data_IF_359713719135
#
_entry.id   IF_359713719135
#
_cell.length_a   1.000
_cell.length_b   1.000
_cell.length_c   1.000
_cell.angle_alpha   90.00
_cell.angle_beta   90.00
_cell.angle_gamma   90.00
#
_symmetry.space_group_name_H-M   'P 1'
#
loop_
_entity.id
_entity.type
_entity.pdbx_description
1 polymer ?
#
# COMPACT_ATOMS: atom_id res chain seq x y z
N UNK A 1 24.50 13.65 54.81
CA UNK A 1 25.83 12.65 54.80
C UNK A 1 25.92 11.31 54.71
N UNK A 2 26.11 11.35 53.61
CA UNK A 2 27.11 9.45 53.49
C UNK A 2 28.14 9.67 54.01
N UNK A 3 28.15 7.97 54.32
CA UNK A 3 29.75 7.56 54.44
C UNK A 3 29.38 5.68 54.63
N UNK A 4 29.89 5.27 53.73
CA UNK A 4 30.72 3.83 54.10
C UNK A 4 30.20 2.85 53.57
N UNK A 5 30.01 2.26 52.30
CA UNK A 5 30.49 1.23 51.37
C UNK A 5 31.68 0.03 51.84
N UNK A 6 31.40 -1.23 51.81
CA UNK A 6 32.38 -2.24 51.92
C UNK A 6 33.29 -2.93 52.68
N UNK A 7 33.49 -4.49 52.46
CA UNK A 7 34.17 -5.13 52.84
C UNK A 7 34.33 -5.90 53.94
N UNK A 8 34.07 -7.50 53.66
CA UNK A 8 35.08 -8.18 53.26
C UNK A 8 34.95 -9.79 53.35
N UNK A 9 34.86 -10.40 52.57
CA UNK A 9 36.07 -11.81 51.46
C UNK A 9 35.07 -12.76 52.69
N UNK A 10 35.16 -14.53 52.50
CA UNK A 10 35.92 -14.54 51.59
C UNK A 10 35.93 -16.37 51.36
N UNK A 11 35.56 -16.99 50.34
CA UNK A 11 35.92 -18.71 50.36
C UNK A 11 35.30 -19.69 51.07
N UNK A 12 35.14 -21.14 51.01
CA UNK A 12 35.11 -21.65 49.31
C UNK A 12 34.31 -22.65 49.85
N UNK A 13 34.35 -24.02 48.91
CA UNK A 13 34.51 -25.13 48.61
C UNK A 13 33.00 -25.57 48.18
N UNK A 14 32.62 -25.88 47.03
CA UNK A 14 32.81 -27.40 46.01
C UNK A 14 32.03 -28.67 46.48
N UNK A 15 30.66 -28.75 45.67
CA UNK A 15 30.05 -29.76 44.83
C UNK A 15 29.22 -29.69 44.18
N UNK A 16 29.42 -30.70 42.99
CA UNK A 16 28.79 -30.85 41.67
C UNK A 16 27.40 -31.14 41.78
N UNK A 17 26.67 -31.15 40.96
CA UNK A 17 25.46 -31.38 40.08
C UNK A 17 24.94 -30.53 39.14
N UNK A 18 25.19 -31.64 38.06
CA UNK A 18 24.23 -30.98 36.32
C UNK A 18 22.74 -30.21 36.40
N UNK A 19 22.58 -29.43 35.80
CA UNK A 19 21.44 -28.96 34.66
C UNK A 19 20.14 -29.45 34.59
N UNK A 20 19.04 -28.61 34.57
CA UNK A 20 18.88 -27.64 33.37
C UNK A 20 18.19 -26.23 34.23
N UNK A 21 18.78 -25.22 33.34
CA UNK A 21 17.74 -24.52 33.67
C UNK A 21 16.24 -23.93 33.04
N UNK A 22 16.13 -23.80 34.56
CA UNK A 22 14.25 -23.05 34.35
C UNK A 22 14.42 -21.74 34.38
N UNK A 23 14.40 -21.62 32.57
CA UNK A 23 13.97 -20.46 32.68
C UNK A 23 12.46 -19.61 33.16
N UNK A 24 13.27 -18.78 33.92
CA UNK A 24 11.69 -17.79 34.63
C UNK A 24 11.19 -17.22 33.68
N UNK A 25 9.75 -18.03 33.19
CA UNK A 25 8.63 -16.73 32.75
C UNK A 25 8.66 -16.07 33.51
N UNK A 26 9.61 -14.87 33.65
CA UNK A 26 8.54 -13.68 33.89
C UNK A 26 7.34 -13.36 33.58
N UNK A 27 6.17 -13.70 34.27
CA UNK A 27 4.81 -13.02 34.22
C UNK A 27 5.00 -11.61 33.96
N UNK A 28 4.95 -11.10 32.61
CA UNK A 28 4.89 -9.56 32.38
C UNK A 28 3.53 -9.38 32.07
N UNK A 29 3.24 -8.30 33.01
CA UNK A 29 1.96 -8.40 33.54
C UNK A 29 0.72 -7.99 32.34
N UNK A 30 -0.32 -9.03 32.72
CA UNK A 30 -1.86 -8.93 31.12
C UNK A 30 -1.91 -7.49 31.03
N UNK A 31 -0.64 -6.67 30.17
CA UNK A 31 -1.46 -5.24 29.87
C UNK A 31 -2.99 -5.13 29.14
N UNK A 32 -4.00 -4.88 29.82
CA UNK A 32 -5.41 -4.74 29.49
C UNK A 32 -5.27 -3.87 28.53
N UNK A 33 -5.75 -4.25 26.95
CA UNK A 33 -5.08 -3.65 25.84
C UNK A 33 -6.53 -3.07 25.87
N UNK A 34 -6.17 -1.58 26.20
CA UNK A 34 -7.06 -0.51 26.28
C UNK A 34 -7.04 -0.36 24.63
N UNK A 35 -8.55 -0.89 24.21
CA UNK A 35 -8.99 -0.93 23.16
C UNK A 35 -9.26 0.64 22.50
N UNK A 36 -8.38 1.42 21.94
CA UNK A 36 -9.21 2.76 21.42
C UNK A 36 -10.07 2.87 20.87
N UNK A 37 -10.75 3.37 21.15
CA UNK A 37 -11.92 4.32 19.80
C UNK A 37 -11.67 4.52 18.27
N UNK A 38 -12.30 4.12 18.06
CA UNK A 38 -12.56 4.58 16.49
C UNK A 38 -12.53 6.12 15.69
N UNK A 39 -13.12 6.95 16.94
CA UNK A 39 -13.03 8.07 17.13
C UNK A 39 -11.78 8.93 17.34
N UNK A 40 -10.94 8.23 18.29
CA UNK A 40 -9.79 8.48 18.87
C UNK A 40 -8.66 8.63 17.38
N UNK A 41 -8.43 7.25 16.56
CA UNK A 41 -7.94 6.80 15.67
C UNK A 41 -8.31 7.52 14.78
N UNK A 42 -9.39 8.48 14.75
CA UNK A 42 -9.39 9.43 12.82
C UNK A 42 -8.93 10.42 13.87
N UNK A 43 -8.71 11.10 14.80
CA UNK A 43 -7.79 12.39 14.76
C UNK A 43 -6.31 12.46 14.74
N UNK A 44 -5.94 11.19 14.96
CA UNK A 44 -4.62 11.10 15.46
C UNK A 44 -3.89 11.12 13.56
N UNK A 45 -2.80 11.80 13.71
CA UNK A 45 -2.24 11.78 12.47
C UNK A 45 -1.26 10.02 11.91
N UNK A 46 -1.49 10.11 10.65
CA UNK A 46 -0.48 9.50 10.34
C UNK A 46 0.88 8.41 10.80
N UNK A 47 1.64 9.43 11.18
CA UNK A 47 2.78 9.04 12.47
C UNK A 47 2.67 8.49 13.94
N UNK A 48 1.71 9.29 14.33
CA UNK A 48 1.04 8.67 16.03
C UNK A 48 0.48 7.14 15.61
N UNK A 49 -0.26 6.93 14.48
CA UNK A 49 -1.43 5.56 13.98
C UNK A 49 0.46 4.60 13.74
N UNK A 50 1.22 4.81 13.25
CA UNK A 50 2.30 4.31 13.20
C UNK A 50 3.19 3.82 14.10
N UNK A 51 3.34 5.28 14.85
CA UNK A 51 3.96 4.63 16.04
C UNK A 51 3.31 3.96 17.50
N UNK A 52 2.17 4.21 17.55
CA UNK A 52 1.18 3.33 18.00
C UNK A 52 1.09 1.99 17.51
N UNK A 53 1.02 1.51 16.14
CA UNK A 53 0.70 0.52 15.66
C UNK A 53 2.15 -0.30 15.97
N UNK A 54 3.69 0.17 15.94
CA UNK A 54 4.77 -0.30 16.21
C UNK A 54 4.82 -0.70 17.59
N UNK A 55 4.25 -0.02 18.74
CA UNK A 55 4.08 -0.38 19.93
C UNK A 55 3.04 -1.44 20.17
N UNK A 56 2.86 -1.72 19.63
CA UNK A 56 1.33 -2.68 19.79
C UNK A 56 1.93 -4.17 18.54
N UNK A 57 2.93 -3.97 17.88
CA UNK A 57 3.73 -4.94 16.79
C UNK A 57 2.76 -5.42 15.44
N UNK A 58 1.95 -4.31 15.23
CA UNK A 58 1.08 -4.46 14.40
C UNK A 58 1.92 -3.93 12.75
N UNK A 59 1.98 -5.13 11.55
CA UNK A 59 2.32 -4.66 10.93
C UNK A 59 1.64 -3.92 9.47
N UNK A 60 2.05 -3.15 8.30
CA UNK A 60 1.47 -3.17 7.19
C UNK A 60 2.42 -2.82 6.14
N UNK A 61 1.88 -3.05 5.22
CA UNK A 61 2.40 -2.32 3.55
C UNK A 61 2.71 -0.95 3.78
N UNK A 62 3.69 -1.25 3.17
CA UNK A 62 5.15 0.16 3.14
C UNK A 62 4.35 1.72 2.26
N UNK A 63 3.52 1.41 1.48
CA UNK A 63 2.31 2.50 1.29
C UNK A 63 0.78 2.28 1.78
N UNK A 64 0.20 3.01 2.86
CA UNK A 64 -0.70 2.33 3.23
C UNK A 64 -1.30 4.11 3.64
N UNK A 65 -2.79 4.16 3.17
CA UNK A 65 -3.38 5.43 3.17
C UNK A 65 -3.61 5.53 5.17
N UNK A 66 -4.18 6.55 5.67
CA UNK A 66 -4.50 6.99 6.93
C UNK A 66 -5.80 6.09 7.34
N UNK A 67 -6.81 6.14 6.95
CA UNK A 67 -8.08 5.03 6.88
C UNK A 67 -7.80 3.41 6.53
N UNK A 68 -7.01 3.12 6.06
CA UNK A 68 -6.55 1.28 5.79
C UNK A 68 -5.24 1.54 6.95
N UNK A 69 -4.80 2.62 7.64
CA UNK A 69 -4.21 1.94 8.92
C UNK A 69 -5.33 1.97 9.90
N UNK A 70 -6.45 3.17 9.90
CA UNK A 70 -6.93 2.80 11.25
C UNK A 70 -7.51 1.37 11.27
N UNK A 71 -8.21 0.87 10.29
CA UNK A 71 -9.25 -0.40 9.67
C UNK A 71 -7.61 -1.68 10.03
N UNK A 72 -6.57 -1.46 9.80
CA UNK A 72 -5.92 -2.45 10.07
C UNK A 72 -5.77 -3.04 11.97
N UNK A 73 -5.80 -1.76 12.42
CA UNK A 73 -5.23 -1.55 13.42
C UNK A 73 -6.71 -2.02 14.47
N UNK A 74 -7.61 -1.57 13.75
CA UNK A 74 -9.23 -2.23 14.56
C UNK A 74 -9.55 -3.88 14.14
N UNK A 75 -8.76 -4.27 13.16
CA UNK A 75 -8.98 -5.99 12.58
C UNK A 75 -8.17 -6.56 13.79
N UNK A 76 -6.53 -5.83 14.02
CA UNK A 76 -5.38 -6.74 14.81
C UNK A 76 -6.36 -6.85 16.46
N UNK A 77 -7.07 -5.49 17.00
CA UNK A 77 -8.10 -6.19 18.41
C UNK A 77 -8.87 -7.12 17.97
N UNK A 78 -10.07 -6.85 17.27
CA UNK A 78 -10.70 -7.94 17.02
C UNK A 78 -10.37 -9.42 16.65
N UNK A 79 -9.06 -9.95 15.97
CA UNK A 79 -7.92 -11.07 15.81
C UNK A 79 -8.15 -11.71 17.11
N UNK A 80 -7.46 -10.46 17.85
CA UNK A 80 -6.70 -11.00 18.76
C UNK A 80 -7.72 -11.35 20.12
N UNK A 81 -9.15 -11.21 20.49
CA UNK A 81 -10.26 -11.42 20.99
C UNK A 81 -10.79 -12.79 20.27
N UNK A 82 -10.39 -13.06 18.94
CA UNK A 82 -10.90 -14.90 18.74
C UNK A 82 -9.82 -15.39 18.89
N UNK A 83 -8.31 -15.23 18.80
CA UNK A 83 -7.63 -16.15 18.79
C UNK A 83 -6.87 -16.96 20.90
N UNK A 84 -8.11 -15.91 21.36
CA UNK A 84 -7.96 -16.54 22.90
C UNK A 84 -9.32 -17.01 23.73
N UNK A 85 -10.35 -17.75 22.16
CA UNK A 85 -11.51 -18.47 22.48
C UNK A 85 -11.04 -19.91 21.73
N UNK A 86 -10.02 -20.38 21.23
CA UNK A 86 -9.60 -21.49 20.51
C UNK A 86 -8.15 -21.82 20.58
N UNK A 87 -8.02 -22.34 21.85
CA UNK A 87 -6.99 -23.29 22.10
C UNK A 87 -7.73 -24.56 22.82
N UNK A 88 -7.93 -25.45 21.52
CA UNK A 88 -8.26 -26.71 21.86
C UNK A 88 -8.01 -27.32 20.20
N UNK A 89 -7.01 -28.27 19.91
CA UNK A 89 -7.04 -29.53 19.18
C UNK A 89 -6.33 -29.23 17.79
N UNK A 90 -5.47 -29.24 18.02
CA UNK A 90 -4.36 -30.28 16.50
C UNK A 90 -3.89 -31.78 17.16
N UNK A 91 -3.78 -32.80 16.52
CA UNK A 91 -3.14 -32.70 15.24
C UNK A 91 -3.88 -33.78 14.38
N UNK A 92 -3.19 -33.88 13.22
CA UNK A 92 -2.46 -34.63 12.18
C UNK A 92 -2.74 -34.67 11.00
N UNK A 93 -1.99 -34.74 10.18
CA UNK A 93 -1.26 -34.59 8.63
C UNK A 93 -2.15 -35.59 7.55
N UNK A 94 -1.70 -35.89 6.46
CA UNK A 94 -2.16 -35.36 4.83
C UNK A 94 -2.65 -35.85 3.92
N UNK A 95 -3.37 -35.47 2.84
CA UNK A 95 -3.20 -35.68 1.60
C UNK A 95 -4.37 -35.06 0.51
N UNK A 96 -3.27 -34.72 -0.58
CA UNK A 96 -3.94 -34.78 -2.18
C UNK A 96 -3.74 -33.31 -2.81
N UNK A 97 -2.87 -33.72 -3.88
CA UNK A 97 -2.43 -32.73 -4.78
C UNK A 97 -3.06 -32.79 -6.10
N UNK A 98 -4.14 -31.67 -6.19
CA UNK A 98 -5.08 -31.31 -7.12
C UNK A 98 -3.99 -31.46 -8.30
N UNK A 99 -4.44 -32.16 -9.76
CA UNK A 99 -3.99 -32.15 -11.05
C UNK A 99 -3.75 -30.67 -11.32
N UNK A 100 -3.04 -30.61 -11.95
CA UNK A 100 -2.28 -29.11 -12.56
C UNK A 100 -3.19 -29.34 -14.15
N UNK A 101 -4.24 -27.85 -14.71
CA UNK A 101 -4.10 -28.13 -16.11
C UNK A 101 -3.44 -28.45 -17.36
N UNK A 102 -3.91 -29.26 -18.30
CA UNK A 102 -2.62 -29.39 -19.41
C UNK A 102 -2.74 -28.21 -20.01
N UNK A 103 -1.40 -27.59 -20.16
CA UNK A 103 -0.57 -26.74 -21.26
C UNK A 103 0.43 -26.33 -20.89
N UNK A 104 1.16 -26.91 -19.49
CA UNK A 104 2.64 -26.78 -18.90
C UNK A 104 3.61 -27.50 -19.51
N UNK A 105 3.25 -29.22 -20.21
CA UNK A 105 3.93 -29.93 -20.75
C UNK A 105 4.83 -29.48 -21.75
N UNK A 106 4.30 -28.22 -22.83
CA UNK A 106 4.69 -27.48 -24.29
C UNK A 106 6.26 -27.27 -23.69
N UNK A 107 6.12 -26.35 -23.12
CA UNK A 107 7.59 -25.44 -22.48
C UNK A 107 8.70 -26.41 -22.66
N UNK A 108 8.43 -27.78 -21.65
CA UNK A 108 9.42 -28.50 -21.11
C UNK A 108 10.10 -29.35 -21.79
N UNK A 109 9.22 -29.68 -23.07
CA UNK A 109 9.69 -30.53 -23.89
C UNK A 109 10.71 -29.75 -25.36
N UNK A 110 9.90 -28.72 -25.29
CA UNK A 110 11.41 -27.82 -26.00
C UNK A 110 12.70 -27.27 -25.52
N UNK A 111 12.80 -27.49 -23.97
CA UNK A 111 14.20 -27.05 -23.50
C UNK A 111 14.72 -28.64 -23.78
N UNK A 112 14.38 -29.22 -23.93
CA UNK A 112 14.83 -30.97 -23.88
C UNK A 112 15.86 -31.03 -25.34
N UNK A 113 14.88 -30.93 -26.29
CA UNK A 113 15.08 -30.86 -27.89
C UNK A 113 16.61 -30.00 -28.08
N UNK A 114 16.65 -29.17 -27.19
CA UNK A 114 17.62 -27.50 -27.57
C UNK A 114 19.02 -28.31 -27.19
N UNK A 115 18.63 -29.13 -26.09
CA UNK A 115 19.75 -29.81 -25.43
C UNK A 115 21.05 -30.52 -25.97
N UNK A 116 19.81 -31.15 -26.99
CA UNK A 116 20.23 -32.52 -27.34
C UNK A 116 20.60 -32.42 -29.04
N UNK A 117 21.05 -31.18 -29.39
CA UNK A 117 21.64 -31.18 -29.82
C UNK A 117 21.07 -31.02 -31.71
N UNK A 118 19.78 -31.00 -31.68
CA UNK A 118 18.80 -31.59 -33.19
C UNK A 118 18.44 -30.16 -33.92
N UNK A 119 18.91 -28.71 -33.20
CA UNK A 119 18.31 -28.03 -33.99
C UNK A 119 19.79 -27.01 -33.64
N UNK A 120 20.28 -26.72 -35.26
CA UNK A 120 20.80 -25.50 -35.65
C UNK A 120 20.23 -23.69 -35.33
N UNK A 121 20.47 -23.51 -34.36
CA UNK A 121 19.93 -21.80 -34.57
C UNK A 121 20.77 -21.05 -35.79
N UNK A 122 20.17 -20.45 -36.80
CA UNK A 122 21.38 -19.26 -37.71
C UNK A 122 21.49 -18.43 -37.05
N UNK A 123 22.35 -17.54 -37.77
CA UNK A 123 23.39 -16.62 -37.04
C UNK A 123 22.47 -15.31 -36.84
N UNK A 124 22.17 -14.85 -35.23
CA UNK A 124 21.63 -13.57 -35.06
C UNK A 124 22.58 -12.45 -35.74
N UNK A 125 21.96 -11.02 -36.47
CA UNK A 125 22.74 -10.51 -36.52
C UNK A 125 22.84 -9.53 -35.49
N UNK A 126 23.32 -8.82 -35.09
CA UNK A 126 23.40 -7.86 -34.28
C UNK A 126 22.06 -6.53 -34.57
N UNK A 127 21.34 -6.10 -34.03
CA UNK A 127 20.82 -5.02 -33.75
C UNK A 127 21.17 -4.12 -33.74
N UNK A 128 21.55 -3.30 -34.95
CA UNK A 128 21.55 -2.07 -34.94
C UNK A 128 20.99 -1.06 -33.96
N UNK A 129 21.45 -0.36 -32.89
CA UNK A 129 20.72 0.49 -32.03
C UNK A 129 20.73 1.84 -32.40
N UNK A 130 19.75 2.10 -33.33
CA UNK A 130 19.86 3.70 -33.34
C UNK A 130 19.41 4.43 -32.39
N UNK A 131 20.01 5.32 -31.82
CA UNK A 131 19.74 5.96 -30.80
C UNK A 131 19.22 7.10 -31.00
N UNK A 132 17.41 7.01 -30.79
CA UNK A 132 16.54 7.61 -31.44
C UNK A 132 16.69 8.86 -30.13
N UNK A 133 17.59 9.63 -29.63
CA UNK A 133 17.43 10.54 -28.66
C UNK A 133 16.43 11.74 -29.19
N UNK A 134 15.14 11.29 -28.65
CA UNK A 134 13.68 11.95 -28.61
C UNK A 134 14.26 13.55 -27.86
N UNK A 135 14.37 14.95 -28.83
CA UNK A 135 14.63 15.96 -28.20
C UNK A 135 13.55 16.01 -26.99
N UNK A 136 14.57 16.63 -25.86
CA UNK A 136 13.98 16.73 -24.76
C UNK A 136 12.86 18.42 -24.85
N UNK A 137 11.57 18.18 -25.24
CA UNK A 137 10.78 19.50 -25.60
C UNK A 137 10.91 20.16 -23.98
N UNK A 138 11.31 21.63 -24.02
CA UNK A 138 10.97 22.61 -23.34
C UNK A 138 9.88 23.30 -23.10
N UNK A 139 9.09 22.84 -21.96
CA UNK A 139 7.74 23.41 -22.00
C UNK A 139 8.12 24.74 -21.32
N UNK A 140 7.49 25.85 -22.11
CA UNK A 140 8.22 27.31 -21.62
C UNK A 140 6.79 27.85 -21.01
N UNK A 141 6.01 27.43 -20.62
CA UNK A 141 5.17 27.74 -19.74
C UNK A 141 4.01 26.85 -19.28
N UNK A 142 3.56 26.73 -18.23
CA UNK A 142 2.71 25.89 -17.80
C UNK A 142 0.94 26.47 -18.11
N UNK A 143 -0.03 25.73 -18.90
CA UNK A 143 -1.04 26.43 -19.21
C UNK A 143 -2.18 26.36 -17.94
N UNK A 144 -2.00 27.87 -17.70
CA UNK A 144 -3.04 28.45 -16.20
C UNK A 144 -4.51 28.02 -16.10
N UNK A 145 -4.80 27.28 -15.48
CA UNK A 145 -6.14 27.13 -15.71
C UNK A 145 -6.74 27.78 -14.99
N UNK A 146 -7.52 29.05 -15.61
CA UNK A 146 -8.23 29.80 -15.45
C UNK A 146 -9.57 29.85 -15.60
N UNK A 147 -11.07 30.88 -14.83
CA UNK A 147 -11.83 30.36 -15.21
C UNK A 147 -12.27 30.49 -16.07
N UNK A 148 -12.24 31.51 -17.43
CA UNK A 148 -12.50 32.27 -17.93
C UNK A 148 -12.46 31.26 -19.32
N UNK A 149 -11.00 30.18 -19.26
CA UNK A 149 -10.79 29.36 -20.32
C UNK A 149 -11.64 27.96 -19.91
N UNK A 150 -11.79 28.03 -18.90
CA UNK A 150 -13.25 26.76 -18.73
C UNK A 150 -14.17 26.63 -19.61
N UNK A 151 -14.55 28.22 -18.87
CA UNK A 151 -16.19 28.63 -19.76
C UNK A 151 -16.00 28.97 -21.36
N UNK A 152 -14.94 29.26 -21.98
CA UNK A 152 -14.65 29.15 -23.57
C UNK A 152 -14.63 27.83 -24.21
N UNK A 153 -14.11 26.88 -23.04
CA UNK A 153 -13.88 25.39 -23.69
C UNK A 153 -15.34 24.42 -23.23
N UNK A 154 -16.66 24.95 -22.55
CA UNK A 154 -17.33 24.59 -22.09
C UNK A 154 -18.56 25.06 -23.42
N UNK A 155 -18.57 24.74 -24.32
CA UNK A 155 -19.81 25.00 -25.23
C UNK A 155 -21.04 24.75 -24.87
N UNK A 156 -21.73 24.69 -25.76
CA UNK A 156 -23.41 24.36 -25.47
C UNK A 156 -23.51 23.03 -25.60
N UNK A 157 -22.32 22.03 -25.90
CA UNK A 157 -23.00 20.80 -25.80
C UNK A 157 -22.57 20.21 -24.38
N UNK A 158 -22.64 18.87 -24.58
CA UNK A 158 -22.48 17.88 -23.05
C UNK A 158 -21.17 17.38 -22.84
N UNK A 159 -20.36 18.00 -22.30
CA UNK A 159 -18.89 17.84 -21.90
C UNK A 159 -18.19 16.95 -20.80
N UNK A 160 -17.68 15.85 -20.71
CA UNK A 160 -17.10 15.29 -19.92
C UNK A 160 -16.26 16.02 -19.24
N UNK A 161 -15.53 15.76 -17.94
CA UNK A 161 -14.17 16.19 -17.66
C UNK A 161 -13.13 15.90 -18.62
N UNK A 162 -12.98 14.60 -19.17
CA UNK A 162 -11.96 13.41 -20.05
C UNK A 162 -11.68 14.69 -20.87
N UNK A 163 -12.56 15.18 -21.47
CA UNK A 163 -12.94 16.34 -22.68
C UNK A 163 -12.38 17.58 -22.36
N UNK A 164 -12.79 18.17 -21.39
CA UNK A 164 -11.83 19.13 -20.85
C UNK A 164 -10.32 19.40 -20.77
N UNK A 165 -10.11 18.25 -19.82
CA UNK A 165 -8.51 18.09 -19.21
C UNK A 165 -7.90 18.34 -20.89
N UNK A 166 -9.00 17.22 -21.77
CA UNK A 166 -7.48 17.38 -23.27
C UNK A 166 -7.79 18.51 -24.09
N UNK A 167 -8.89 19.75 -23.91
CA UNK A 167 -8.83 20.76 -24.81
C UNK A 167 -8.37 21.83 -23.95
N UNK A 168 -8.47 21.80 -22.46
CA UNK A 168 -7.22 22.25 -21.52
C UNK A 168 -5.88 21.82 -21.94
N UNK A 169 -5.29 20.54 -22.14
CA UNK A 169 -4.39 20.25 -22.59
C UNK A 169 -3.55 20.27 -20.96
N UNK A 170 -3.96 19.78 -20.19
CA UNK A 170 -4.11 19.49 -19.10
C UNK A 170 -2.74 17.65 -18.56
N UNK A 171 -1.92 18.54 -18.16
CA UNK A 171 -1.14 16.81 -18.00
C UNK A 171 -0.62 16.86 -16.49
N UNK A 172 -1.07 17.06 -15.99
CA UNK A 172 -0.85 17.37 -14.13
C UNK A 172 -2.17 16.98 -13.48
N UNK A 173 -1.93 15.95 -12.66
CA UNK A 173 -2.78 15.54 -11.86
C UNK A 173 -3.64 16.53 -10.87
N UNK A 174 -2.72 17.37 -10.62
CA UNK A 174 -3.35 18.41 -9.48
C UNK A 174 -3.90 18.92 -10.39
N UNK A 175 -3.57 19.40 -11.75
CA UNK A 175 -4.20 20.51 -12.31
C UNK A 175 -5.93 19.56 -12.81
N UNK A 176 -5.70 18.27 -13.09
CA UNK A 176 -6.84 17.67 -13.40
C UNK A 176 -8.20 17.74 -11.96
N UNK A 177 -6.97 17.84 -10.49
CA UNK A 177 -8.43 18.13 -9.51
C UNK A 177 -8.48 18.93 -9.13
N UNK A 178 -7.50 20.23 -9.09
CA UNK A 178 -8.34 21.79 -9.84
C UNK A 178 -9.56 21.93 -10.38
N UNK A 179 -9.28 21.67 -11.67
CA UNK A 179 -10.33 21.45 -12.41
C UNK A 179 -11.94 21.05 -11.90
N UNK A 180 -11.68 20.18 -11.56
CA UNK A 180 -13.10 19.32 -10.47
C UNK A 180 -13.35 20.02 -9.54
N UNK A 181 -12.33 20.59 -8.70
CA UNK A 181 -12.83 21.58 -7.66
C UNK A 181 -13.51 23.06 -8.04
N UNK A 182 -13.00 23.48 -9.60
CA UNK A 182 -13.49 24.83 -10.22
C UNK A 182 -14.55 24.16 -11.14
N UNK A 183 -14.70 23.55 -11.61
CA UNK A 183 -16.53 23.11 -11.75
C UNK A 183 -17.37 22.86 -10.97
N UNK A 184 -17.15 22.59 -9.84
CA UNK A 184 -18.21 22.22 -8.56
C UNK A 184 -18.12 23.49 -8.05
N UNK A 185 -17.64 24.82 -8.12
CA UNK A 185 -17.60 26.02 -7.29
C UNK A 185 -18.52 26.26 -8.71
N UNK A 186 -18.46 26.38 -10.08
CA UNK A 186 -19.21 26.78 -10.94
C UNK A 186 -20.56 26.48 -10.79
N UNK A 187 -20.52 25.32 -10.72
CA UNK A 187 -21.78 24.95 -10.65
C UNK A 187 -22.51 25.33 -9.38
N UNK A 188 -22.00 25.69 -8.31
CA UNK A 188 -22.52 26.36 -6.95
C UNK A 188 -23.17 27.46 -7.37
N UNK A 189 -21.78 27.90 -8.07
CA UNK A 189 -22.40 29.51 -9.15
C UNK A 189 -23.65 29.83 -10.36
N UNK A 190 -24.31 28.98 -10.57
CA UNK A 190 -25.43 28.46 -11.41
C UNK A 190 -24.41 28.98 -13.01
N UNK A 191 -23.01 29.01 -13.46
CA UNK A 191 -22.63 29.04 -14.24
C UNK A 191 -22.17 27.99 -14.90
N UNK A 192 -22.48 27.12 -14.46
CA UNK A 192 -22.58 25.47 -15.63
C UNK A 192 -23.51 25.00 -14.87
N UNK A 193 -24.27 23.94 -15.95
CA UNK A 193 -25.28 22.83 -15.12
C UNK A 193 -24.48 21.33 -15.65
N UNK A 194 -24.95 20.73 -14.42
CA UNK A 194 -24.10 19.37 -14.82
C UNK A 194 -25.33 18.08 -14.44
N UNK A 195 -25.36 17.40 -15.60
CA UNK A 195 -25.97 16.02 -15.43
C UNK A 195 -25.32 14.95 -15.01
N UNK A 196 -25.64 13.72 -15.00
CA UNK A 196 -25.09 12.25 -14.58
C UNK A 196 -25.72 11.57 -15.76
N UNK A 197 -25.20 11.27 -16.85
CA UNK A 197 -26.02 9.88 -17.53
C UNK A 197 -24.81 9.23 -18.09
N UNK A 198 -25.24 7.58 -17.54
CA UNK A 198 -24.72 6.65 -17.48
C UNK A 198 -23.72 6.47 -16.28
N UNK A 199 -23.52 7.21 -15.19
CA UNK A 199 -22.88 7.29 -14.00
C UNK A 199 -21.50 8.44 -14.45
N UNK A 200 -21.71 8.78 -15.32
CA UNK A 200 -20.70 9.95 -15.93
C UNK A 200 -21.29 11.75 -15.94
N UNK A 201 -20.93 12.21 -15.13
CA UNK A 201 -20.97 13.56 -15.12
C UNK A 201 -20.19 14.27 -16.34
N UNK A 202 -21.69 14.95 -16.86
CA UNK A 202 -21.24 15.99 -18.23
C UNK A 202 -21.98 17.54 -17.52
N UNK A 203 -21.16 18.10 -18.29
CA UNK A 203 -21.06 19.85 -17.97
C UNK A 203 -21.41 20.46 -19.26
N UNK A 204 -22.48 20.98 -18.95
CA UNK A 204 -22.50 22.39 -19.72
C UNK A 204 -22.70 23.59 -19.52
N UNK A 205 -21.90 24.68 -20.55
CA UNK A 205 -22.48 26.41 -20.04
C UNK A 205 -23.58 26.91 -19.64
N UNK A 206 -24.24 27.08 -18.61
CA UNK A 206 -25.34 28.02 -18.22
C UNK A 206 -25.83 28.99 -19.35
#
# INVERSE_FOLDING_TARGET
PEVKSLEIKKLEDRKDRKKPKEISIKEEPERKVERISRKTLQNWTVTELKNYSNEKGITFPSKVRKFELINIIQESFDKKIEASKSIEKIPKIPKAVQPLPPGTISKKKQQLKVASGQVRLKPIKPATYTTNVKPKSTQLTLPVITTEKILEVLTDDWQTIKHLIFKLKIKDMMDARYLQLKLKELERKVKVVVEIKMGKKHFKRV
#
